data_IF_595069472128
#
_entry.id   IF_595069472128
#
_cell.length_a   1.000
_cell.length_b   1.000
_cell.length_c   1.000
_cell.angle_alpha   90.00
_cell.angle_beta   90.00
_cell.angle_gamma   90.00
#
_symmetry.space_group_name_H-M   'P 1'
#
loop_
_entity.id
_entity.type
_entity.pdbx_description
1 polymer ?
#
# COMPACT_ATOMS: atom_id res chain seq x y z
N UNK A 1 5.55 9.26 37.31
CA UNK A 1 5.20 10.84 37.08
C UNK A 1 6.17 11.16 35.68
N UNK A 2 5.49 10.85 34.55
CA UNK A 2 6.58 11.78 33.27
C UNK A 2 5.49 12.14 32.70
N UNK A 3 5.56 13.45 32.66
CA UNK A 3 5.03 14.52 32.04
C UNK A 3 5.98 14.48 30.69
N UNK A 4 5.67 14.44 29.56
CA UNK A 4 5.60 14.55 27.49
C UNK A 4 5.31 15.31 27.47
N UNK A 5 6.49 17.05 27.48
CA UNK A 5 6.06 17.89 26.83
C UNK A 5 6.34 17.68 25.51
N UNK A 6 5.15 18.25 24.78
CA UNK A 6 6.08 18.15 23.18
C UNK A 6 5.68 19.77 22.43
N UNK A 7 7.03 20.63 22.94
CA UNK A 7 6.53 22.46 22.21
C UNK A 7 6.98 22.04 20.60
N UNK A 8 5.41 22.53 19.97
CA UNK A 8 5.16 22.52 18.60
C UNK A 8 5.06 24.71 18.43
N UNK A 9 5.55 25.26 18.40
CA UNK A 9 5.39 26.40 17.61
C UNK A 9 5.40 26.41 16.58
N UNK A 10 5.35 27.82 15.43
CA UNK A 10 4.62 28.79 16.58
C UNK A 10 3.27 29.16 15.05
N UNK A 11 2.24 28.23 15.00
CA UNK A 11 0.95 28.90 13.96
C UNK A 11 -0.41 28.53 14.80
N UNK A 12 -1.01 29.50 15.44
CA UNK A 12 -2.60 29.50 15.93
C UNK A 12 -3.49 28.63 15.22
N UNK A 13 -3.94 27.68 15.72
CA UNK A 13 -5.68 27.58 15.76
C UNK A 13 -6.01 26.60 17.29
N UNK A 14 -6.73 26.73 17.95
CA UNK A 14 -7.13 26.60 19.31
C UNK A 14 -8.42 25.49 18.49
N UNK A 15 -8.51 24.16 19.30
CA UNK A 15 -10.00 23.58 19.03
C UNK A 15 -9.81 22.76 20.80
N UNK A 16 -10.10 23.52 21.26
CA UNK A 16 -10.88 22.56 22.65
C UNK A 16 -12.06 22.06 21.99
N UNK A 17 -12.03 20.56 21.77
CA UNK A 17 -13.19 19.84 21.96
C UNK A 17 -13.84 19.02 23.36
N UNK A 18 -14.11 19.72 23.69
CA UNK A 18 -15.28 19.58 25.01
C UNK A 18 -15.73 18.08 25.16
N UNK A 19 -14.97 17.14 25.95
CA UNK A 19 -15.70 16.09 26.16
C UNK A 19 -16.14 15.60 27.52
N UNK A 20 -17.16 16.41 27.49
CA UNK A 20 -17.69 16.46 29.03
C UNK A 20 -19.22 17.26 28.60
N UNK A 21 -20.32 16.32 27.18
CA UNK A 21 -21.66 16.78 27.28
C UNK A 21 -22.14 15.34 26.61
N UNK A 22 -22.84 14.44 27.23
CA UNK A 22 -23.65 13.64 26.68
C UNK A 22 -23.97 12.03 27.74
N UNK A 23 -23.06 11.97 28.65
CA UNK A 23 -23.25 11.03 29.77
C UNK A 23 -23.26 11.45 30.83
N UNK A 24 -24.46 12.62 31.33
CA UNK A 24 -24.74 12.83 32.69
C UNK A 24 -26.22 13.19 32.66
N UNK A 25 -27.42 11.89 33.32
CA UNK A 25 -28.50 12.05 33.65
C UNK A 25 -29.52 10.30 33.22
N UNK A 26 -29.27 9.35 33.73
CA UNK A 26 -30.18 8.76 34.27
C UNK A 26 -29.53 7.51 35.56
N UNK A 27 -29.85 8.06 36.74
CA UNK A 27 -29.66 7.06 37.71
C UNK A 27 -30.68 6.32 37.99
N UNK A 28 -30.58 5.31 38.93
CA UNK A 28 -31.03 4.01 39.47
C UNK A 28 -31.15 2.65 39.14
N UNK A 29 -29.78 1.78 38.96
CA UNK A 29 -29.67 0.58 39.24
C UNK A 29 -28.72 0.31 39.56
N UNK A 30 -27.93 0.51 40.70
CA UNK A 30 -27.31 -0.02 41.41
C UNK A 30 -27.46 -1.86 42.19
N UNK A 31 -27.14 -2.39 42.18
CA UNK A 31 -26.95 -3.66 42.98
C UNK A 31 -25.96 -4.64 41.94
N UNK A 32 -25.23 -5.36 42.73
CA UNK A 32 -24.55 -6.63 42.72
C UNK A 32 -23.91 -6.74 40.72
N UNK A 33 -22.70 -6.80 40.88
CA UNK A 33 -21.66 -7.70 40.99
C UNK A 33 -20.20 -7.44 40.95
N UNK A 34 -19.29 -7.62 42.05
CA UNK A 34 -18.09 -7.29 41.87
C UNK A 34 -17.37 -8.87 42.63
N UNK A 35 -17.42 -10.05 41.10
CA UNK A 35 -16.13 -11.07 41.11
C UNK A 35 -16.36 -11.32 39.82
N UNK A 36 -15.43 -11.53 39.63
CA UNK A 36 -14.66 -12.23 38.03
C UNK A 36 -13.95 -11.20 37.29
N UNK A 37 -13.25 -9.92 37.75
CA UNK A 37 -12.55 -9.68 36.64
C UNK A 37 -11.40 -9.68 36.47
N UNK A 38 -10.56 -11.24 37.40
CA UNK A 38 -9.08 -11.63 37.50
C UNK A 38 -9.22 -12.81 35.95
N UNK A 39 -10.09 -13.16 35.92
CA UNK A 39 -10.25 -14.31 34.26
C UNK A 39 -10.29 -13.95 33.21
N UNK A 40 -11.15 -12.53 33.20
CA UNK A 40 -10.89 -11.81 32.03
C UNK A 40 -9.73 -11.55 31.17
N UNK A 41 -8.96 -10.94 31.91
CA UNK A 41 -7.75 -10.23 31.46
C UNK A 41 -6.33 -11.23 30.35
N UNK A 42 -6.99 -12.54 30.61
CA UNK A 42 -6.23 -13.53 29.62
C UNK A 42 -7.26 -13.64 27.77
N UNK A 43 -7.81 -13.02 28.06
CA UNK A 43 -9.34 -13.35 26.47
C UNK A 43 -8.77 -12.20 25.79
N UNK A 44 -8.13 -11.21 25.98
CA UNK A 44 -8.42 -10.17 25.01
C UNK A 44 -6.95 -10.31 23.77
N UNK A 45 -6.36 -10.92 24.46
CA UNK A 45 -5.09 -10.98 23.45
C UNK A 45 -5.20 -11.87 22.15
N UNK A 46 -6.49 -12.34 21.75
CA UNK A 46 -6.94 -13.42 20.96
C UNK A 46 -7.09 -12.68 19.12
N UNK A 47 -7.69 -11.04 19.38
CA UNK A 47 -8.36 -10.49 18.38
C UNK A 47 -7.09 -9.06 18.19
N UNK A 48 -6.36 -9.77 17.94
CA UNK A 48 -5.65 -8.39 16.63
C UNK A 48 -5.57 -9.06 15.64
N UNK A 49 -6.01 -8.35 14.68
CA UNK A 49 -6.54 -8.78 12.99
C UNK A 49 -5.41 -8.77 12.76
N UNK A 50 -4.82 -10.34 12.37
CA UNK A 50 -3.14 -10.18 11.65
C UNK A 50 -3.80 -9.49 10.50
N UNK A 51 -3.10 -8.53 10.07
CA UNK A 51 -3.14 -7.74 8.87
C UNK A 51 -1.83 -8.68 7.90
N UNK A 52 -2.74 -9.73 7.34
CA UNK A 52 -1.16 -10.29 6.25
C UNK A 52 -1.39 -9.32 4.91
N UNK A 53 -0.26 -8.65 4.97
CA UNK A 53 -0.12 -7.68 3.76
C UNK A 53 0.88 -9.49 3.17
N UNK A 54 0.20 -9.81 1.83
CA UNK A 54 1.07 -11.07 1.58
C UNK A 54 2.00 -10.36 0.64
N UNK A 55 3.21 -9.55 1.65
CA UNK A 55 4.28 -8.72 0.78
C UNK A 55 5.35 -9.44 -0.09
N UNK A 56 5.12 -9.29 -1.33
CA UNK A 56 6.25 -9.91 -2.00
C UNK A 56 7.19 -8.76 -2.51
N UNK A 57 8.72 -8.60 -1.91
CA UNK A 57 9.32 -7.29 -1.97
C UNK A 57 9.89 -7.04 -3.11
N UNK A 58 10.54 -8.26 -3.95
CA UNK A 58 11.17 -8.51 -4.85
C UNK A 58 10.15 -8.46 -5.97
N UNK A 59 8.91 -8.64 -5.77
CA UNK A 59 8.05 -8.67 -7.11
C UNK A 59 7.92 -6.46 -7.03
N UNK A 60 7.55 -6.10 -5.75
CA UNK A 60 7.05 -4.52 -5.95
C UNK A 60 8.17 -4.00 -6.51
N UNK A 61 9.93 -4.10 -6.17
CA UNK A 61 10.85 -3.44 -6.77
C UNK A 61 10.74 -3.37 -8.11
N UNK A 62 10.72 -4.51 -8.49
CA UNK A 62 10.54 -4.72 -10.16
C UNK A 62 9.00 -4.27 -10.63
N UNK A 63 8.30 -4.21 -10.27
CA UNK A 63 7.32 -3.09 -10.71
C UNK A 63 7.37 -1.95 -10.59
N UNK A 64 8.29 -1.41 -9.30
CA UNK A 64 8.62 0.35 -9.49
C UNK A 64 9.73 0.32 -10.69
N UNK A 65 10.71 -0.99 -10.60
CA UNK A 65 11.69 -0.44 -11.98
C UNK A 65 10.77 -0.38 -13.16
N UNK A 66 10.06 -1.28 -13.60
CA UNK A 66 8.82 -1.19 -14.83
C UNK A 66 8.35 0.19 -15.30
N UNK A 67 7.97 0.82 -14.01
CA UNK A 67 7.05 2.16 -13.68
C UNK A 67 8.12 3.23 -14.16
N UNK A 68 8.64 3.34 -13.61
CA UNK A 68 10.36 3.94 -14.18
C UNK A 68 10.66 3.88 -15.55
N UNK A 69 10.91 2.68 -15.64
CA UNK A 69 11.34 2.46 -16.93
C UNK A 69 10.48 2.97 -18.52
N UNK A 70 9.54 2.51 -18.27
CA UNK A 70 8.37 2.68 -18.70
C UNK A 70 7.87 4.40 -19.24
N UNK A 71 7.74 5.24 -17.51
CA UNK A 71 7.31 6.71 -17.15
C UNK A 71 8.58 7.47 -18.14
N UNK A 72 10.13 6.98 -18.71
CA UNK A 72 10.97 7.43 -18.64
C UNK A 72 11.35 8.36 -18.01
N UNK A 73 11.72 7.66 -16.85
CA UNK A 73 12.19 8.84 -15.46
C UNK A 73 13.10 8.19 -14.60
N UNK A 74 13.88 8.54 -13.43
CA UNK A 74 14.49 7.82 -12.74
C UNK A 74 13.94 8.26 -11.39
N UNK A 75 12.96 8.85 -11.52
CA UNK A 75 12.50 8.82 -10.02
C UNK A 75 10.70 9.36 -10.39
N UNK A 76 9.89 8.32 -9.66
CA UNK A 76 8.74 8.41 -9.29
C UNK A 76 8.35 8.60 -7.50
N UNK A 77 7.33 9.35 -7.18
CA UNK A 77 7.04 9.32 -5.68
C UNK A 77 5.57 7.96 -6.03
N UNK A 78 6.00 6.83 -4.73
CA UNK A 78 5.32 5.75 -4.91
C UNK A 78 4.66 5.72 -3.70
N UNK A 79 3.27 5.50 -3.53
CA UNK A 79 2.08 5.78 -2.65
C UNK A 79 1.94 4.31 -2.12
N UNK A 80 0.71 3.86 -2.05
CA UNK A 80 0.54 2.90 -1.00
C UNK A 80 0.78 1.41 -2.62
N UNK A 81 1.45 0.55 -1.90
CA UNK A 81 2.16 -0.81 -2.84
C UNK A 81 1.47 -1.98 -2.63
N UNK A 82 0.81 -2.75 -3.08
CA UNK A 82 0.26 -3.99 -3.07
C UNK A 82 1.30 -4.93 -3.80
N UNK A 83 1.13 -6.14 -2.92
CA UNK A 83 1.49 -7.34 -3.94
C UNK A 83 0.54 -8.66 -3.67
N UNK A 84 0.45 -8.88 -4.15
CA UNK A 84 -0.18 -10.50 -4.69
C UNK A 84 0.45 -11.72 -5.07
N UNK A 85 1.32 -12.09 -4.48
CA UNK A 85 1.97 -13.40 -4.93
C UNK A 85 1.50 -14.61 -5.20
N UNK A 86 0.42 -14.95 -4.59
CA UNK A 86 -0.34 -16.14 -4.65
C UNK A 86 -1.87 -15.76 -5.59
N UNK A 87 -1.69 -14.66 -6.37
CA UNK A 87 -2.47 -14.80 -7.57
C UNK A 87 -2.18 -15.60 -8.65
N UNK A 88 -2.66 -16.05 -9.58
CA UNK A 88 -2.11 -16.88 -11.04
C UNK A 88 -3.04 -15.90 -12.12
N UNK A 89 -1.34 -15.19 -12.99
CA UNK A 89 -0.78 -14.61 -12.61
C UNK A 89 -0.24 -13.54 -11.17
N UNK A 90 1.09 -14.02 -10.87
CA UNK A 90 1.21 -13.15 -9.06
C UNK A 90 1.65 -11.32 -9.63
N UNK A 91 1.25 -10.54 -8.83
CA UNK A 91 0.99 -9.19 -9.60
C UNK A 91 1.45 -8.38 -8.31
N UNK A 92 0.85 -7.30 -8.65
CA UNK A 92 1.29 -6.09 -7.90
C UNK A 92 1.19 -4.70 -8.76
N UNK A 93 0.14 -4.12 -7.46
CA UNK A 93 -0.26 -2.90 -7.56
C UNK A 93 0.11 -1.78 -7.25
N UNK A 94 0.23 -0.59 -7.71
CA UNK A 94 0.29 0.47 -6.50
C UNK A 94 0.15 1.96 -7.36
N UNK A 95 -0.25 2.71 -6.02
CA UNK A 95 -0.45 4.37 -6.58
C UNK A 95 1.11 4.95 -6.78
N UNK A 96 0.97 5.94 -7.99
CA UNK A 96 2.18 6.56 -8.50
C UNK A 96 1.92 8.04 -8.81
N UNK A 97 2.85 8.84 -8.54
CA UNK A 97 2.55 10.40 -8.97
C UNK A 97 3.95 10.48 -9.76
N UNK A 98 3.96 10.71 -10.95
CA UNK A 98 5.17 11.79 -11.78
C UNK A 98 5.66 13.14 -10.57
N UNK A 99 4.50 13.58 -9.91
CA UNK A 99 5.40 15.43 -9.21
C UNK A 99 6.11 14.52 -7.64
N UNK A 100 7.14 15.14 -7.74
CA UNK A 100 8.19 15.05 -6.82
C UNK A 100 7.41 15.84 -5.46
N UNK A 101 7.29 14.52 -4.29
CA UNK A 101 6.53 15.55 -2.87
C UNK A 101 5.17 15.36 -3.01
N UNK A 102 4.57 14.35 -3.91
CA UNK A 102 3.16 14.98 -4.05
C UNK A 102 2.56 13.62 -2.50
N UNK A 103 1.62 14.15 -2.30
CA UNK A 103 1.23 13.32 -0.91
C UNK A 103 0.20 11.93 -1.16
N UNK A 104 0.26 11.04 -0.08
CA UNK A 104 -0.53 10.13 -0.88
C UNK A 104 -1.65 9.68 -1.23
N UNK A 105 -2.77 10.65 -0.35
CA UNK A 105 -3.74 10.89 -0.60
C UNK A 105 -4.48 11.79 -1.84
N UNK A 106 -3.44 12.20 -2.51
CA UNK A 106 -4.05 12.88 -4.11
C UNK A 106 -3.03 11.68 -5.18
N UNK A 107 -2.89 10.80 -5.18
CA UNK A 107 -2.20 9.86 -5.63
C UNK A 107 -3.00 9.19 -6.72
N UNK A 108 -3.76 9.05 -7.56
CA UNK A 108 -5.00 8.90 -7.83
C UNK A 108 -4.57 7.76 -9.43
N UNK A 109 -2.91 8.16 -10.08
CA UNK A 109 -2.69 7.08 -10.73
C UNK A 109 -2.13 5.79 -10.39
N UNK A 110 -2.72 4.32 -10.88
CA UNK A 110 -2.20 3.15 -10.25
C UNK A 110 -1.52 2.83 -11.56
N UNK A 111 -0.46 1.92 -11.06
CA UNK A 111 0.72 0.87 -11.70
C UNK A 111 0.29 -0.56 -11.47
N UNK A 112 0.42 -0.96 -12.30
CA UNK A 112 0.11 -2.89 -11.93
C UNK A 112 0.93 -3.56 -12.90
N UNK A 113 1.69 -4.45 -12.49
CA UNK A 113 2.33 -5.44 -12.72
C UNK A 113 1.83 -6.47 -12.52
N UNK A 114 1.83 -7.48 -13.54
CA UNK A 114 1.38 -9.20 -13.82
C UNK A 114 3.19 -10.01 -14.01
N UNK A 115 3.46 -10.95 -13.52
CA UNK A 115 4.65 -11.79 -13.55
C UNK A 115 4.25 -13.04 -13.71
N UNK A 116 5.31 -13.76 -14.83
CA UNK A 116 4.44 -15.32 -15.23
C UNK A 116 4.84 -16.02 -13.68
N UNK A 117 5.74 -15.62 -12.89
CA UNK A 117 6.30 -16.21 -11.78
C UNK A 117 6.62 -15.19 -10.81
N UNK A 118 6.29 -15.58 -9.29
CA UNK A 118 6.54 -14.67 -8.47
C UNK A 118 8.07 -14.80 -7.65
N UNK A 119 8.88 -16.01 -8.02
CA UNK A 119 10.38 -15.65 -8.21
C UNK A 119 11.09 -15.02 -9.17
N UNK A 120 12.30 -15.19 -8.71
CA UNK A 120 13.22 -14.57 -10.29
C UNK A 120 13.90 -15.78 -11.17
N UNK A 121 13.78 -15.60 -12.19
CA UNK A 121 13.71 -14.03 -13.09
C UNK A 121 12.65 -13.71 -12.91
N UNK A 122 11.95 -12.56 -12.88
CA UNK A 122 10.35 -12.29 -13.03
C UNK A 122 10.21 -11.66 -14.48
N UNK A 123 9.80 -12.33 -14.76
CA UNK A 123 9.08 -12.30 -16.18
C UNK A 123 7.48 -11.20 -16.29
N UNK A 124 7.64 -10.02 -17.46
CA UNK A 124 6.52 -9.88 -16.97
C UNK A 124 5.88 -10.63 -18.43
N UNK A 125 4.16 -10.37 -17.49
CA UNK A 125 3.30 -11.28 -18.17
C UNK A 125 2.54 -9.82 -19.05
N UNK A 126 2.40 -8.92 -18.46
CA UNK A 126 1.49 -8.16 -18.70
C UNK A 126 1.65 -6.43 -17.97
N UNK A 127 1.36 -5.45 -17.90
CA UNK A 127 0.87 -4.07 -16.98
C UNK A 127 0.16 -3.03 -17.44
N UNK A 128 -0.45 -2.42 -16.49
CA UNK A 128 -1.05 -1.35 -16.61
C UNK A 128 -1.17 -0.14 -16.37
N UNK A 129 -1.30 1.50 -17.09
CA UNK A 129 -0.86 2.35 -16.56
C UNK A 129 -2.13 2.48 -16.82
N UNK A 130 -2.48 3.24 -15.25
CA UNK A 130 -4.51 4.03 -15.10
C UNK A 130 -4.67 2.63 -15.57
N UNK A 131 -5.81 2.97 -16.71
CA UNK A 131 -6.64 2.50 -17.93
C UNK A 131 -6.33 1.43 -18.52
N UNK A 132 -4.83 2.13 -19.05
CA UNK A 132 -4.10 1.35 -20.19
C UNK A 132 -3.16 0.12 -19.64
N UNK A 133 -3.90 -0.74 -20.52
CA UNK A 133 -3.16 -2.02 -20.39
C UNK A 133 -1.85 -2.17 -21.36
N UNK A 134 -0.88 -3.13 -21.55
CA UNK A 134 0.13 -3.52 -22.08
C UNK A 134 0.31 -4.92 -22.21
N UNK A 135 0.08 -6.05 -23.33
CA UNK A 135 0.59 -7.24 -23.16
C UNK A 135 1.16 -7.57 -24.64
N UNK A 136 1.77 -9.28 -24.84
CA UNK A 136 1.75 -9.58 -25.57
C UNK A 136 0.87 -9.62 -26.97
N UNK A 137 -0.88 -10.09 -26.38
CA UNK A 137 -1.37 -10.48 -26.92
C UNK A 137 -2.53 -8.95 -27.31
N UNK A 138 -1.91 -7.95 -27.25
CA UNK A 138 -2.63 -6.42 -27.49
C UNK A 138 -2.93 -6.50 -28.99
N UNK A 139 -4.25 -6.23 -29.12
CA UNK A 139 -4.49 -5.56 -31.28
C UNK A 139 -3.58 -4.39 -30.96
N UNK A 140 -3.36 -3.32 -30.11
CA UNK A 140 -3.02 -2.29 -30.46
C UNK A 140 -1.15 -2.52 -30.91
N UNK A 141 -0.83 -2.37 -32.17
CA UNK A 141 0.50 -2.39 -32.90
C UNK A 141 1.65 -1.34 -31.79
N UNK A 142 1.19 -0.26 -31.03
CA UNK A 142 2.03 0.28 -30.71
C UNK A 142 1.95 -0.34 -29.13
N UNK A 143 1.01 -0.47 -28.70
CA UNK A 143 0.73 -0.70 -27.40
C UNK A 143 1.45 -2.25 -27.41
N UNK A 144 1.40 -3.33 -28.02
CA UNK A 144 2.07 -4.76 -28.15
C UNK A 144 3.77 -4.09 -28.44
N UNK A 145 4.02 -3.14 -28.93
CA UNK A 145 5.98 -3.19 -29.18
C UNK A 145 5.72 -2.14 -27.86
N UNK A 146 5.64 -1.35 -27.27
CA UNK A 146 5.46 -0.83 -26.07
C UNK A 146 6.11 -1.88 -25.14
N UNK A 147 5.23 -3.36 -24.91
CA UNK A 147 5.42 -4.34 -23.76
C UNK A 147 6.65 -4.99 -24.84
N UNK A 148 6.35 -5.41 -25.95
CA UNK A 148 7.39 -5.83 -25.90
C UNK A 148 9.11 -5.26 -25.86
N UNK A 149 9.58 -4.41 -25.81
CA UNK A 149 10.58 -3.13 -25.67
C UNK A 149 10.51 -2.97 -23.78
N UNK A 150 9.80 -3.46 -23.24
CA UNK A 150 9.72 -3.22 -21.69
C UNK A 150 10.44 -4.69 -21.09
N UNK A 151 9.91 -5.48 -22.07
CA UNK A 151 10.08 -6.99 -21.67
C UNK A 151 11.69 -7.00 -21.88
N UNK A 152 12.23 -6.72 -22.97
CA UNK A 152 13.37 -6.43 -23.12
C UNK A 152 14.28 -5.47 -22.30
N UNK A 153 13.92 -4.78 -21.48
CA UNK A 153 14.41 -3.64 -20.75
C UNK A 153 14.76 -4.30 -19.43
N UNK A 154 13.26 -5.16 -19.00
CA UNK A 154 13.52 -6.00 -18.11
C UNK A 154 14.42 -7.38 -17.49
N UNK A 155 14.34 -8.22 -18.89
CA UNK A 155 15.22 -8.95 -18.89
C UNK A 155 16.50 -8.79 -18.97
N UNK A 156 17.13 -7.96 -18.90
CA UNK A 156 18.30 -7.00 -19.01
C UNK A 156 19.15 -6.58 -17.90
N UNK A 157 17.76 -6.33 -16.86
CA UNK A 157 18.24 -5.45 -15.73
C UNK A 157 18.22 -7.13 -14.74
N UNK A 158 17.49 -8.05 -14.72
CA UNK A 158 17.44 -9.00 -13.84
C UNK A 158 18.59 -10.10 -14.02
N UNK A 159 19.00 -10.05 -15.93
CA UNK A 159 20.31 -10.80 -16.10
C UNK A 159 21.76 -9.95 -15.01
N UNK A 160 21.54 -8.94 -15.14
CA UNK A 160 22.72 -8.34 -13.96
C UNK A 160 22.84 -8.41 -12.80
N UNK A 161 24.27 -9.19 -11.87
CA UNK A 161 24.02 -10.20 -10.96
C UNK A 161 24.33 -8.80 -9.78
#
# INVERSE_FOLDING_TARGET
>A
MATIVVDIGPSKWLAVYDLVFMYGTLSSHLHEQEVSMRQYLLLTLLFAPGIVFAQAPDLEKTCVNVAKSFLLTDQITVGIVQSFPELKPPGVRMSYSTKPGAPKAEMSDIFECEFENPNPPHRLSRFCVSSTCYSPTEEDGERKRRFAEMRVVLDRAEARP
#
